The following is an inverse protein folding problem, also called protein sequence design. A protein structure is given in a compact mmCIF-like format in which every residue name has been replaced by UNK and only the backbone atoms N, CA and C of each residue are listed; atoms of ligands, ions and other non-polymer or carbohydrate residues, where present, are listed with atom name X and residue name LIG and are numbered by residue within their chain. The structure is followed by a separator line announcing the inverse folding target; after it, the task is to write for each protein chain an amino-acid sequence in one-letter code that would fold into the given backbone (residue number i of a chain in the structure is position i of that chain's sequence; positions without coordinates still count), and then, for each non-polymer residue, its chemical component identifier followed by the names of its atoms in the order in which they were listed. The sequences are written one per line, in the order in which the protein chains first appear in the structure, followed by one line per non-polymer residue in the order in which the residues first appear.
data_IF_063535049820
#
_entry.id   IF_063535049820
#
_cell.length_a   1.000
_cell.length_b   1.000
_cell.length_c   1.000
_cell.angle_alpha   90.00
_cell.angle_beta   90.00
_cell.angle_gamma   90.00
#
_symmetry.space_group_name_H-M   'P 1'
#
loop_
_entity.id
_entity.type
_entity.pdbx_description
1 polymer ?
#
# COMPACT_ATOMS: atom_id res chain seq x y z
N UNK A 1 39.77 68.87 45.53
CA UNK A 1 39.56 69.58 44.13
C UNK A 1 39.86 68.90 42.84
N UNK A 2 38.85 68.07 41.94
CA UNK A 2 37.54 68.53 41.08
C UNK A 2 37.31 67.48 40.44
N UNK A 3 35.97 66.28 41.04
CA UNK A 3 35.04 66.28 40.03
C UNK A 3 35.15 67.07 38.60
N UNK A 4 34.80 65.59 37.96
CA UNK A 4 33.54 65.81 36.97
C UNK A 4 33.50 64.70 35.87
N UNK A 5 33.15 63.89 35.28
CA UNK A 5 31.36 63.83 35.15
C UNK A 5 31.96 63.92 33.26
N UNK A 6 32.16 62.62 32.30
CA UNK A 6 30.35 62.64 31.41
C UNK A 6 30.64 61.37 30.55
N UNK A 7 29.98 60.91 30.27
CA UNK A 7 29.58 59.74 29.05
C UNK A 7 29.53 60.06 28.13
N UNK A 8 29.84 59.07 27.10
CA UNK A 8 28.91 58.91 25.46
C UNK A 8 29.24 57.06 25.55
N UNK A 9 27.78 56.25 25.17
CA UNK A 9 27.55 55.50 24.59
C UNK A 9 28.44 54.86 23.62
N UNK A 10 28.83 53.54 23.53
CA UNK A 10 28.55 52.79 22.70
C UNK A 10 28.45 51.04 23.08
N UNK A 11 27.17 50.80 22.95
CA UNK A 11 27.23 48.91 23.04
C UNK A 11 27.55 48.25 21.89
N UNK A 12 28.13 47.42 22.03
CA UNK A 12 27.89 46.44 21.00
C UNK A 12 28.19 44.99 21.70
N UNK A 13 27.35 44.31 22.57
CA UNK A 13 26.79 42.96 22.97
C UNK A 13 27.01 41.95 21.83
N UNK A 14 28.27 41.00 21.45
CA UNK A 14 27.94 40.31 20.71
C UNK A 14 27.45 38.97 21.35
N UNK A 15 25.94 38.18 21.42
CA UNK A 15 25.76 37.45 22.39
C UNK A 15 26.07 36.53 20.83
N UNK A 16 26.90 34.92 21.08
CA UNK A 16 26.98 33.70 20.41
C UNK A 16 25.83 33.15 20.41
N UNK A 17 24.77 33.29 19.31
CA UNK A 17 23.87 32.18 19.94
C UNK A 17 24.21 30.99 19.25
N UNK A 18 24.45 29.74 19.89
CA UNK A 18 24.77 28.17 19.32
C UNK A 18 23.79 28.11 18.58
N UNK A 19 23.48 27.64 17.49
CA UNK A 19 22.44 27.19 16.67
C UNK A 19 22.73 25.58 17.03
N UNK A 20 21.98 25.46 18.13
CA UNK A 20 21.52 23.91 18.60
C UNK A 20 20.57 23.59 17.08
N UNK A 21 20.97 23.21 15.58
CA UNK A 21 19.90 22.71 14.86
C UNK A 21 19.90 21.50 15.43
N UNK A 22 18.18 21.48 16.36
CA UNK A 22 17.11 20.56 16.90
C UNK A 22 17.11 20.22 15.14
N UNK A 23 17.39 18.75 14.55
CA UNK A 23 16.73 18.17 13.27
C UNK A 23 15.13 17.48 14.11
N UNK A 24 14.00 18.67 14.21
CA UNK A 24 13.15 17.73 14.41
C UNK A 24 12.63 16.89 13.31
N UNK A 25 13.08 15.62 13.29
CA UNK A 25 12.41 14.74 12.10
C UNK A 25 10.66 14.93 12.34
N UNK A 26 10.18 15.39 10.92
CA UNK A 26 8.75 15.66 10.91
C UNK A 26 8.19 14.19 11.02
N UNK A 27 7.57 14.08 12.20
CA UNK A 27 6.95 12.93 12.02
C UNK A 27 5.27 13.89 11.44
N UNK A 28 5.39 14.00 10.75
CA UNK A 28 3.78 14.84 10.07
C UNK A 28 2.95 12.63 10.41
N UNK A 29 2.22 13.78 11.55
CA UNK A 29 0.76 12.80 12.04
C UNK A 29 -0.10 12.22 10.68
N UNK A 30 -0.01 11.19 10.09
CA UNK A 30 -0.61 10.68 9.32
C UNK A 30 -2.14 10.07 8.98
N UNK A 31 -2.78 10.78 10.22
CA UNK A 31 -3.97 10.22 11.13
C UNK A 31 -5.44 11.03 10.53
N UNK A 32 -4.81 12.02 8.95
CA UNK A 32 -5.88 12.55 8.04
C UNK A 32 -6.47 11.77 7.29
N UNK A 33 -6.04 10.21 6.79
CA UNK A 33 -6.66 9.68 5.81
C UNK A 33 -7.61 9.03 6.09
N UNK A 34 -8.52 8.63 5.72
CA UNK A 34 -9.64 7.38 5.73
C UNK A 34 -9.48 7.34 4.73
N UNK A 35 -9.54 5.50 4.72
CA UNK A 35 -9.63 4.70 3.53
C UNK A 35 -11.03 4.82 2.76
N UNK A 36 -10.83 4.54 1.70
CA UNK A 36 -11.71 4.40 0.37
C UNK A 36 -12.75 3.45 0.89
N UNK A 37 -11.88 2.10 0.91
CA UNK A 37 -12.75 0.75 1.32
C UNK A 37 -12.67 0.26 2.63
N UNK A 38 -13.47 -0.09 3.32
CA UNK A 38 -13.72 -0.89 4.69
C UNK A 38 -13.24 -2.26 4.16
N UNK A 39 -12.59 -2.75 5.46
CA UNK A 39 -12.37 -4.51 5.66
C UNK A 39 -14.09 -5.22 5.82
N UNK A 40 -14.13 -5.63 5.20
CA UNK A 40 -15.50 -6.33 5.10
C UNK A 40 -15.62 -7.61 4.06
N UNK A 41 -16.81 -8.32 3.72
CA UNK A 41 -17.24 -9.05 2.79
C UNK A 41 -17.52 -8.67 1.66
N UNK A 42 -17.90 -7.58 1.00
CA UNK A 42 -18.73 -6.80 0.11
C UNK A 42 -17.68 -6.85 -1.13
N UNK A 43 -18.31 -6.56 -2.17
CA UNK A 43 -17.48 -6.65 -3.85
C UNK A 43 -16.46 -5.53 -3.72
N UNK A 44 -16.11 -4.43 -3.00
CA UNK A 44 -15.42 -3.50 -2.79
C UNK A 44 -14.55 -3.69 -1.72
N UNK A 45 -14.33 -4.49 -0.50
CA UNK A 45 -14.09 -4.27 0.39
C UNK A 45 -12.69 -4.94 0.25
N UNK A 46 -11.91 -4.90 1.26
CA UNK A 46 -10.86 -5.36 1.46
C UNK A 46 -11.26 -7.16 2.37
N UNK A 47 -10.55 -8.02 2.07
CA UNK A 47 -11.17 -8.97 2.28
C UNK A 47 -9.87 -10.05 3.58
N UNK A 48 -10.50 -10.33 4.68
CA UNK A 48 -9.28 -11.10 5.58
C UNK A 48 -9.53 -12.58 5.13
N UNK A 49 -10.49 -12.87 4.49
CA UNK A 49 -11.17 -14.19 4.09
C UNK A 49 -11.57 -14.03 2.46
N UNK A 50 -11.78 -15.15 1.90
CA UNK A 50 -12.80 -15.22 0.53
C UNK A 50 -14.15 -14.41 1.06
N UNK A 51 -14.24 -13.56 -0.15
CA UNK A 51 -15.94 -12.51 -0.54
C UNK A 51 -16.83 -13.46 -0.40
N UNK A 52 -17.81 -12.76 -0.23
CA UNK A 52 -19.32 -13.50 -0.54
C UNK A 52 -19.71 -13.92 -1.78
N UNK A 53 -18.92 -13.36 -2.96
CA UNK A 53 -18.93 -13.79 -4.47
C UNK A 53 -17.84 -15.00 -4.51
N UNK A 54 -17.49 -15.14 -3.26
CA UNK A 54 -16.31 -16.43 -3.79
C UNK A 54 -17.23 -17.78 -3.51
N UNK A 55 -16.70 -19.00 -4.18
CA UNK A 55 -17.16 -20.14 -4.08
C UNK A 55 -16.93 -20.58 -2.54
N UNK A 56 -15.88 -19.97 -1.99
CA UNK A 56 -15.36 -20.51 -0.59
C UNK A 56 -15.54 -19.49 0.26
N UNK A 57 -16.74 -18.25 0.53
CA UNK A 57 -16.87 -17.64 0.88
C UNK A 57 -16.79 -18.17 2.90
N UNK A 58 -16.18 -16.67 3.38
CA UNK A 58 -16.00 -16.88 4.75
C UNK A 58 -14.66 -17.90 4.83
N UNK A 59 -13.89 -18.24 4.34
CA UNK A 59 -13.18 -19.88 4.34
C UNK A 59 -11.55 -19.24 4.38
N UNK A 60 -10.97 -19.20 5.53
CA UNK A 60 -9.66 -18.09 5.05
C UNK A 60 -8.72 -18.71 3.92
N UNK A 61 -7.68 -17.77 3.91
CA UNK A 61 -7.08 -18.08 2.38
C UNK A 61 -6.00 -18.11 2.84
N UNK A 62 -5.13 -19.30 2.08
CA UNK A 62 -4.14 -19.57 2.32
C UNK A 62 -2.72 -18.71 1.47
N UNK A 63 -1.90 -17.98 2.17
CA UNK A 63 -1.34 -16.71 1.55
C UNK A 63 0.02 -17.77 1.29
N UNK A 64 0.73 -17.06 -0.28
CA UNK A 64 2.11 -17.66 0.04
C UNK A 64 3.14 -17.41 0.18
N UNK A 65 3.71 -18.16 0.82
CA UNK A 65 4.86 -18.10 1.90
C UNK A 65 5.37 -16.30 1.52
N UNK A 66 6.13 -16.33 -0.64
CA UNK A 66 6.76 -15.44 -0.80
C UNK A 66 5.75 -13.89 -0.68
N UNK A 67 4.67 -14.13 -0.59
CA UNK A 67 3.60 -12.92 -0.22
C UNK A 67 4.23 -12.59 1.13
N UNK A 68 3.66 -13.53 2.33
CA UNK A 68 3.72 -13.05 3.36
C UNK A 68 5.36 -12.42 3.71
N UNK A 69 6.16 -12.50 2.91
CA UNK A 69 7.66 -12.21 3.22
C UNK A 69 7.98 -10.89 2.79
N UNK A 70 7.08 -10.50 1.75
CA UNK A 70 7.04 -9.04 0.93
C UNK A 70 6.17 -8.01 2.18
N UNK A 71 5.04 -8.60 2.52
CA UNK A 71 4.02 -7.63 3.48
C UNK A 71 5.14 -7.39 5.11
N UNK A 72 6.08 -8.15 5.25
CA UNK A 72 7.02 -7.87 6.39
C UNK A 72 7.64 -5.96 5.77
N UNK A 73 7.93 -5.92 4.98
CA UNK A 73 8.50 -4.02 4.33
C UNK A 73 7.38 -3.43 3.70
N UNK A 74 6.35 -3.89 3.24
CA UNK A 74 5.47 -2.98 2.26
C UNK A 74 4.23 -3.86 1.64
N UNK A 75 2.59 -3.06 1.43
CA UNK A 75 1.91 -3.84 0.70
C UNK A 75 2.06 -4.26 -0.42
N UNK A 76 1.40 -4.99 -1.76
CA UNK A 76 2.24 -5.66 -2.53
C UNK A 76 0.69 -5.43 -3.67
N UNK A 77 1.42 -4.79 -4.69
CA UNK A 77 0.64 -5.01 -5.74
C UNK A 77 1.01 -5.76 -7.02
N UNK A 78 0.08 -6.60 -7.20
CA UNK A 78 0.40 -7.66 -8.53
C UNK A 78 -0.71 -7.46 -9.77
N UNK A 79 0.01 -7.83 -10.63
CA UNK A 79 -0.69 -7.62 -11.97
C UNK A 79 -0.33 -9.00 -12.98
N UNK A 80 -1.49 -9.93 -13.19
CA UNK A 80 -1.20 -10.69 -13.74
C UNK A 80 -2.20 -10.87 -14.86
N UNK A 81 -0.99 -10.81 -16.11
CA UNK A 81 -1.43 -10.26 -17.45
C UNK A 81 -1.12 -11.26 -18.86
N UNK A 82 -1.46 -10.52 -20.32
CA UNK A 82 -1.15 -11.50 -21.11
C UNK A 82 -0.90 -10.71 -22.24
N UNK A 83 0.34 -11.02 -23.16
CA UNK A 83 0.73 -9.69 -24.39
C UNK A 83 -0.78 -9.50 -25.52
N UNK A 84 -1.30 -10.44 -25.75
CA UNK A 84 -1.94 -9.94 -26.56
C UNK A 84 -3.82 -10.07 -26.12
N UNK A 85 -3.63 -9.41 -24.70
CA UNK A 85 -5.21 -9.60 -23.80
C UNK A 85 -5.51 -7.96 -24.22
N UNK A 86 -6.43 -7.58 -25.05
CA UNK A 86 -7.03 -5.97 -24.94
C UNK A 86 -6.98 -5.88 -24.23
N UNK A 87 -7.51 -6.03 -22.77
CA UNK A 87 -8.05 -5.43 -21.62
C UNK A 87 -6.76 -5.41 -21.04
N UNK A 88 -5.71 -6.00 -21.39
CA UNK A 88 -4.34 -5.80 -20.67
C UNK A 88 -3.35 -5.08 -21.42
N UNK A 89 -3.41 -4.62 -22.40
CA UNK A 89 -2.74 -3.68 -23.09
C UNK A 89 -3.28 -2.15 -22.28
N UNK A 90 -4.75 -1.84 -21.80
CA UNK A 90 -5.24 -0.81 -21.29
C UNK A 90 -4.72 -0.75 -20.36
N UNK A 91 -4.63 -1.98 -19.54
CA UNK A 91 -4.46 -2.18 -18.15
C UNK A 91 -3.28 -1.52 -17.60
N UNK A 92 -2.16 -2.23 -18.04
CA UNK A 92 -0.43 -2.04 -18.62
C UNK A 92 0.36 -0.71 -17.58
N UNK A 93 -0.52 0.20 -18.83
CA UNK A 93 -0.10 1.59 -18.04
C UNK A 93 -0.76 2.12 -17.50
N UNK A 94 -1.67 2.11 -17.03
CA UNK A 94 -2.68 2.40 -15.53
C UNK A 94 -1.82 2.26 -13.99
N UNK A 95 -1.46 0.90 -14.35
CA UNK A 95 -0.77 0.17 -13.38
C UNK A 95 0.84 0.86 -13.31
N UNK A 96 1.37 0.88 -14.60
CA UNK A 96 3.04 1.34 -14.51
C UNK A 96 3.00 2.80 -14.16
N UNK A 97 1.43 3.78 -13.97
CA UNK A 97 1.63 5.13 -13.93
C UNK A 97 1.42 5.06 -12.14
N UNK A 98 0.52 4.00 -11.86
CA UNK A 98 0.33 3.71 -10.30
C UNK A 98 1.32 3.29 -9.58
N UNK A 99 2.34 2.85 -10.09
CA UNK A 99 4.10 1.95 -9.68
C UNK A 99 4.79 3.33 -9.59
N UNK A 100 4.78 4.31 -10.76
CA UNK A 100 5.72 5.20 -10.64
C UNK A 100 5.16 6.22 -9.67
N UNK A 101 4.25 6.54 -9.31
CA UNK A 101 3.36 7.17 -8.58
C UNK A 101 3.40 7.18 -6.88
N UNK A 102 3.10 5.62 -6.56
CA UNK A 102 3.85 5.36 -5.20
C UNK A 102 5.03 4.80 -4.94
N UNK A 103 6.07 4.42 -5.87
CA UNK A 103 7.25 3.96 -5.93
C UNK A 103 7.76 2.95 -4.91
N UNK A 104 8.78 3.74 -3.80
CA UNK A 104 9.24 2.56 -2.98
C UNK A 104 8.19 2.03 -1.92
N UNK A 105 6.90 2.96 -2.03
CA UNK A 105 5.90 2.88 -0.78
C UNK A 105 4.61 1.02 -1.28
N UNK A 106 5.14 0.92 -2.31
CA UNK A 106 5.06 -0.65 -2.71
C UNK A 106 5.74 -1.50 -2.87
N UNK A 107 5.56 -2.85 -2.81
CA UNK A 107 5.86 -4.22 -3.71
C UNK A 107 5.06 -4.16 -4.44
N UNK A 108 5.86 -3.95 -6.22
CA UNK A 108 5.29 -4.89 -7.46
C UNK A 108 5.55 -6.33 -8.12
N UNK A 109 4.87 -6.70 -8.54
CA UNK A 109 5.06 -7.72 -9.32
C UNK A 109 4.45 -8.41 -10.41
N UNK A 110 5.21 -8.00 -11.41
CA UNK A 110 4.37 -8.38 -13.13
C UNK A 110 4.24 -9.85 -13.49
N UNK A 111 3.14 -10.44 -13.60
CA UNK A 111 3.21 -11.31 -13.86
C UNK A 111 2.11 -11.63 -15.58
N UNK A 112 3.46 -12.27 -16.17
CA UNK A 112 2.91 -12.89 -17.97
C UNK A 112 2.87 -14.17 -17.47
N UNK A 113 1.00 -14.27 -17.58
CA UNK A 113 0.45 -15.53 -17.86
C UNK A 113 0.99 -16.26 -19.35
N UNK A 114 2.29 -16.52 -19.67
CA UNK A 114 2.26 -17.30 -21.14
C UNK A 114 3.91 -17.74 -20.76
N UNK A 115 3.62 -18.88 -21.30
CA UNK A 115 5.29 -19.60 -21.63
C UNK A 115 5.81 -20.01 -20.17
N UNK A 116 6.90 -19.22 -19.69
CA UNK A 116 7.27 -19.98 -18.08
C UNK A 116 6.41 -19.10 -17.17
N UNK A 117 5.82 -18.69 -17.33
CA UNK A 117 5.56 -17.59 -16.00
C UNK A 117 3.94 -18.39 -15.81
N UNK A 118 3.41 -19.12 -16.79
CA UNK A 118 2.09 -19.67 -17.15
C UNK A 118 1.55 -20.58 -15.76
N UNK A 119 2.38 -21.45 -14.99
CA UNK A 119 2.77 -21.60 -13.78
C UNK A 119 2.06 -20.46 -12.57
N UNK A 120 3.01 -20.17 -12.45
CA UNK A 120 2.90 -18.98 -11.65
C UNK A 120 1.72 -17.95 -11.31
N UNK A 121 1.17 -17.86 -12.73
CA UNK A 121 -0.31 -16.90 -13.03
C UNK A 121 -1.75 -17.81 -12.40
N UNK A 122 -1.27 -19.00 -12.80
CA UNK A 122 -2.53 -20.32 -12.42
C UNK A 122 -2.53 -19.99 -10.94
N UNK A 123 -1.24 -20.77 -10.21
CA UNK A 123 -0.94 -20.41 -8.82
C UNK A 123 -1.25 -19.04 -8.15
N UNK A 124 -0.98 -17.90 -8.54
CA UNK A 124 -1.20 -16.53 -7.71
C UNK A 124 -3.18 -16.89 -8.23
N UNK A 125 -3.88 -16.68 -9.47
CA UNK A 125 -5.05 -16.54 -9.84
C UNK A 125 -5.77 -17.70 -8.78
N UNK A 126 -5.28 -18.76 -8.49
CA UNK A 126 -5.71 -19.84 -7.73
C UNK A 126 -6.25 -19.50 -6.33
N UNK A 127 -5.29 -18.91 -6.32
CA UNK A 127 -5.37 -17.95 -4.60
C UNK A 127 -6.49 -16.25 -4.18
N UNK A 128 -6.35 -15.70 -5.38
CA UNK A 128 -6.55 -14.25 -5.48
C UNK A 128 -7.69 -13.93 -6.47
N UNK A 129 -8.43 -14.98 -7.13
CA UNK A 129 -9.71 -15.04 -8.12
C UNK A 129 -10.68 -14.64 -6.94
N UNK A 130 -11.53 -13.26 -7.49
CA UNK A 130 -12.20 -12.82 -6.29
C UNK A 130 -13.84 -13.50 -6.27
N UNK A 131 -13.88 -14.56 -7.15
CA UNK A 131 -14.96 -15.17 -7.76
C UNK A 131 -14.74 -16.70 -7.32
N UNK A 132 -13.54 -17.00 -7.48
CA UNK A 132 -13.30 -18.82 -7.57
C UNK A 132 -13.43 -19.36 -8.89
N UNK A 133 -12.83 -20.28 -9.25
CA UNK A 133 -13.02 -20.77 -10.87
C UNK A 133 -12.36 -20.65 -12.12
N UNK A 134 -13.00 -19.87 -13.07
CA UNK A 134 -12.42 -19.63 -13.70
C UNK A 134 -11.64 -18.15 -13.69
N UNK A 135 -10.33 -18.38 -13.94
CA UNK A 135 -9.39 -17.57 -14.28
C UNK A 135 -9.16 -16.70 -15.59
N UNK A 136 -9.19 -15.21 -14.99
CA UNK A 136 -9.10 -13.63 -15.93
C UNK A 136 -7.76 -13.30 -16.33
N UNK A 137 -7.78 -12.64 -17.22
CA UNK A 137 -6.45 -11.60 -17.30
C UNK A 137 -7.06 -10.43 -18.13
N UNK A 138 -6.73 -9.49 -17.46
CA UNK A 138 -5.79 -8.74 -16.35
C UNK A 138 -6.77 -9.01 -15.25
N UNK A 139 -5.98 -9.43 -14.02
CA UNK A 139 -6.21 -9.09 -12.34
C UNK A 139 -5.09 -8.42 -12.09
N UNK A 140 -5.59 -7.69 -11.05
CA UNK A 140 -5.05 -6.85 -10.11
C UNK A 140 -5.52 -6.89 -9.18
N UNK A 141 -4.57 -7.43 -7.97
CA UNK A 141 -4.08 -8.00 -6.77
C UNK A 141 -3.72 -7.30 -5.86
N UNK A 142 -4.53 -6.31 -4.75
CA UNK A 142 -3.87 -5.64 -3.73
C UNK A 142 -3.50 -6.53 -2.08
N UNK A 143 -2.64 -6.53 -1.53
CA UNK A 143 -2.03 -7.02 -0.35
C UNK A 143 -1.82 -5.79 0.15
N UNK A 144 -2.30 -6.18 1.21
CA UNK A 144 -1.67 -5.40 3.02
C UNK A 144 -2.10 -6.07 4.37
N UNK A 145 -2.20 -5.13 5.74
CA UNK A 145 -2.07 -6.12 6.55
C UNK A 145 -3.51 -5.26 7.09
N UNK A 146 -4.68 -5.83 7.47
CA UNK A 146 -5.14 -4.89 8.65
C UNK A 146 -6.26 -5.82 9.53
N UNK A 147 -6.72 -5.71 10.39
CA UNK A 147 -7.56 -6.01 11.65
C UNK A 147 -9.07 -6.26 10.96
N UNK A 148 -8.47 -7.60 10.92
CA UNK A 148 -9.79 -7.87 10.92
C UNK A 148 -11.27 -8.16 12.04
N UNK A 149 -12.33 -8.74 11.27
CA UNK A 149 -13.58 -8.48 12.08
C UNK A 149 -13.28 -9.00 13.43
N UNK A 150 -12.24 -9.58 14.41
CA UNK A 150 -12.14 -10.49 15.75
C UNK A 150 -11.33 -9.47 16.43
N UNK A 151 -10.52 -8.09 15.68
CA UNK A 151 -9.15 -7.23 15.87
C UNK A 151 -7.99 -7.64 15.98
N UNK A 152 -8.32 -9.04 15.50
CA UNK A 152 -6.90 -9.47 15.16
C UNK A 152 -6.11 -8.75 13.76
N UNK A 153 -4.65 -8.55 13.57
CA UNK A 153 -3.83 -8.34 12.47
C UNK A 153 -3.88 -9.43 11.46
N UNK A 154 -4.48 -9.29 10.03
CA UNK A 154 -4.41 -10.25 9.21
C UNK A 154 -4.14 -10.23 8.02
N UNK A 155 -3.46 -10.77 7.12
CA UNK A 155 -3.44 -10.32 5.59
C UNK A 155 -4.68 -9.77 5.10
N UNK A 156 -5.00 -8.78 4.60
CA UNK A 156 -6.16 -8.15 4.02
C UNK A 156 -5.67 -8.36 2.33
N UNK A 157 -6.51 -8.60 1.41
CA UNK A 157 -6.57 -8.56 -0.14
C UNK A 157 -7.77 -7.73 -0.97
N UNK A 158 -7.60 -7.45 -1.97
CA UNK A 158 -8.53 -7.13 -2.87
C UNK A 158 -8.30 -7.61 -4.24
N UNK A 159 -8.53 -7.51 -4.92
CA UNK A 159 -8.98 -8.04 -6.35
C UNK A 159 -10.12 -7.82 -7.62
N UNK A 160 -9.29 -7.28 -8.43
CA UNK A 160 -10.24 -7.04 -9.59
C UNK A 160 -10.30 -7.69 -10.91
N UNK A 161 -10.81 -8.55 -11.25
CA UNK A 161 -10.44 -8.68 -12.69
C UNK A 161 -10.85 -7.69 -13.51
N UNK A 162 -10.41 -7.63 -14.76
CA UNK A 162 -10.49 -6.58 -15.87
C UNK A 162 -9.93 -5.10 -15.75
N UNK A 163 -10.35 -4.02 -16.34
CA UNK A 163 -9.54 -2.87 -16.98
C UNK A 163 -9.93 -2.42 -15.54
N UNK A 164 -9.17 -1.55 -13.94
CA UNK A 164 -9.45 -0.77 -13.27
C UNK A 164 -9.47 0.74 -14.08
N UNK A 165 -10.35 1.88 -13.50
CA UNK A 165 -9.89 2.97 -14.04
C UNK A 165 -8.78 3.19 -12.96
N UNK A 166 -8.29 4.11 -12.99
CA UNK A 166 -6.52 4.91 -12.58
C UNK A 166 -7.31 5.56 -10.65
N UNK A 167 -8.11 6.12 -11.05
CA UNK A 167 -8.85 6.34 -9.57
C UNK A 167 -8.77 5.39 -8.82
N UNK A 168 -9.67 3.94 -8.75
CA UNK A 168 -10.22 3.08 -8.08
C UNK A 168 -8.21 2.13 -8.04
N UNK A 169 -7.35 2.54 -8.52
CA UNK A 169 -5.90 1.52 -8.94
C UNK A 169 -5.44 2.22 -7.41
N UNK A 170 -5.81 3.77 -7.63
CA UNK A 170 -5.06 4.75 -6.84
C UNK A 170 -5.10 4.72 -5.27
N UNK A 171 -6.43 4.46 -4.93
CA UNK A 171 -7.60 4.76 -3.80
C UNK A 171 -6.82 2.89 -3.18
N UNK A 172 -7.37 2.22 -3.87
CA UNK A 172 -6.43 0.91 -3.32
C UNK A 172 -5.14 0.64 -2.36
N UNK A 173 -4.33 1.85 -3.88
CA UNK A 173 -3.10 1.51 -3.28
C UNK A 173 -2.88 2.80 -1.90
N UNK A 174 -3.72 3.87 -2.12
CA UNK A 174 -3.47 4.59 -0.79
C UNK A 174 -4.03 3.78 0.70
N UNK A 175 -5.06 3.06 0.31
CA UNK A 175 -5.55 2.41 1.50
C UNK A 175 -4.59 1.12 1.74
N UNK A 176 -3.80 0.27 0.68
CA UNK A 176 -3.12 -0.82 1.27
C UNK A 176 -1.98 0.02 2.10
N UNK A 177 -1.44 1.39 1.02
CA UNK A 177 -0.34 1.94 2.30
C UNK A 177 -0.83 2.17 3.66
N UNK A 178 -2.01 2.91 3.65
CA UNK A 178 -2.35 3.46 4.71
C UNK A 178 -2.57 1.94 6.35
N UNK A 179 -3.30 0.72 5.42
CA UNK A 179 -3.15 -0.30 6.67
C UNK A 179 -2.42 -0.84 6.62
N UNK A 180 -1.26 -1.47 5.96
CA UNK A 180 0.00 -1.77 6.15
C UNK A 180 0.28 -0.93 7.24
N UNK A 181 0.91 0.59 7.25
CA UNK A 181 1.48 1.41 8.11
C UNK A 181 1.03 1.32 9.24
N UNK A 182 -0.50 1.00 9.24
CA UNK A 182 -0.88 1.37 10.48
C UNK A 182 -0.96 -0.12 11.48
N UNK A 183 -0.62 -1.34 10.61
CA UNK A 183 -1.25 -2.62 11.28
C UNK A 183 0.22 -3.52 11.41
N UNK A 184 1.62 -2.87 10.69
CA UNK A 184 2.76 -3.55 10.56
C UNK A 184 3.33 -3.89 12.03
N UNK A 185 3.35 -3.12 13.04
CA UNK A 185 3.61 -3.34 14.23
C UNK A 185 3.32 -4.21 15.23
N UNK A 186 1.91 -4.39 14.90
CA UNK A 186 1.29 -6.08 15.56
C UNK A 186 0.85 -6.72 14.66
N UNK A 187 1.59 -6.94 13.91
CA UNK A 187 1.23 -8.39 12.88
C UNK A 187 2.96 -9.25 13.02
N UNK A 188 2.45 -10.39 13.73
CA UNK A 188 3.56 -11.65 14.07
C UNK A 188 3.75 -12.43 13.10
#
# INVERSE_FOLDING_TARGET
MLIKLQNFLLLVAAALALFSASTSAMSQDDDSYAPAFEVGSGESDWWTAYPDQHQNASLPVEHPGWVLDELKDKPLLILVHSSNCKPCIKQIPRIKAAVDKFGDSISYHDVLAEGAGFKEAVDILNVYDPRGGKQYVPTNIFITLAEGPDGEVEVAWHSKTDVMSQEDIDSYLEDAIYYHKKNIDSWD
#
